data_IF_450959553571
#
_entry.id   IF_450959553571
#
_cell.length_a   1.000
_cell.length_b   1.000
_cell.length_c   1.000
_cell.angle_alpha   90.00
_cell.angle_beta   90.00
_cell.angle_gamma   90.00
#
_symmetry.space_group_name_H-M   'P 1'
#
loop_
_entity.id
_entity.type
_entity.pdbx_description
1 polymer ?
#
# COMPACT_ATOMS: atom_id res chain seq x y z
N UNK A 1 10.16 9.16 1.62
CA UNK A 1 9.03 9.51 0.26
C UNK A 1 7.61 8.97 1.33
N UNK A 2 6.74 10.16 1.14
CA UNK A 2 5.28 10.28 1.83
C UNK A 2 4.51 9.67 0.59
N UNK A 3 3.55 8.84 0.32
CA UNK A 3 2.26 8.88 -0.48
C UNK A 3 1.51 9.27 -0.41
N UNK A 4 0.21 10.18 -0.60
CA UNK A 4 -1.12 10.15 -0.29
C UNK A 4 -1.58 9.67 -1.64
N UNK A 5 -3.05 9.00 -1.36
CA UNK A 5 -4.17 8.81 -2.30
C UNK A 5 -4.57 9.67 -3.37
N UNK A 6 -4.49 9.50 -4.51
CA UNK A 6 -4.97 9.90 -5.55
C UNK A 6 -6.39 10.59 -6.08
N UNK A 7 -6.74 11.13 -7.10
CA UNK A 7 -8.21 11.13 -7.52
C UNK A 7 -8.53 9.82 -8.13
N UNK A 8 -8.03 9.30 -8.78
CA UNK A 8 -8.40 8.12 -9.35
C UNK A 8 -8.66 6.65 -8.43
N UNK A 9 -8.43 7.02 -7.19
CA UNK A 9 -9.07 5.88 -6.30
C UNK A 9 -10.62 5.55 -6.92
N UNK A 10 -10.72 4.28 -5.90
CA UNK A 10 -12.04 3.69 -6.28
C UNK A 10 -13.09 4.57 -4.87
N UNK A 11 -14.42 4.63 -5.67
CA UNK A 11 -15.14 5.65 -4.90
C UNK A 11 -16.17 4.80 -4.37
N UNK A 12 -16.04 3.05 -4.18
CA UNK A 12 -16.52 2.54 -3.68
C UNK A 12 -14.86 1.20 -3.23
N UNK A 13 -15.05 0.96 -2.03
CA UNK A 13 -14.32 0.38 -1.42
C UNK A 13 -15.18 -0.99 -0.35
N UNK A 14 -14.78 -1.98 -0.70
CA UNK A 14 -15.37 -2.96 0.10
C UNK A 14 -16.72 -3.31 0.41
N UNK A 15 -17.97 -2.47 -1.08
CA UNK A 15 -19.26 -2.75 -0.86
C UNK A 15 -19.79 -0.89 -0.11
N UNK A 16 -18.61 -0.01 0.34
CA UNK A 16 -19.01 0.76 1.20
C UNK A 16 -18.05 2.25 0.36
N UNK A 17 -19.22 2.98 -0.03
CA UNK A 17 -18.89 4.18 -0.55
C UNK A 17 -17.45 5.31 0.22
N UNK A 18 -16.59 5.43 -0.36
CA UNK A 18 -15.45 6.09 0.37
C UNK A 18 -15.73 7.51 -0.20
N UNK A 19 -15.27 8.47 0.97
CA UNK A 19 -14.90 10.05 1.01
C UNK A 19 -14.13 9.92 0.17
N UNK A 20 -14.21 10.76 -1.02
CA UNK A 20 -13.18 11.04 -2.58
C UNK A 20 -12.07 12.12 -1.78
N UNK A 21 -12.84 13.40 -0.94
CA UNK A 21 -12.18 14.16 -0.49
C UNK A 21 -11.13 13.86 0.30
N UNK A 22 -9.88 14.47 0.13
CA UNK A 22 -8.71 14.61 0.72
C UNK A 22 -9.33 14.50 2.33
N UNK A 23 -8.17 13.95 3.19
CA UNK A 23 -8.30 14.41 4.42
C UNK A 23 -7.64 15.76 5.17
N UNK A 24 -8.57 16.67 5.42
CA UNK A 24 -8.17 18.01 6.17
C UNK A 24 -6.72 18.50 5.87
N UNK A 25 -6.41 17.49 6.70
CA UNK A 25 -4.79 17.74 7.55
C UNK A 25 -3.67 17.02 6.08
N UNK A 26 -4.14 16.92 5.38
CA UNK A 26 -3.03 16.43 4.09
C UNK A 26 -2.22 17.28 3.66
N UNK A 27 -2.87 18.56 3.27
CA UNK A 27 -1.93 19.86 2.92
C UNK A 27 -1.00 20.25 3.81
N UNK A 28 -1.42 20.70 5.21
CA UNK A 28 -0.51 20.73 6.54
C UNK A 28 0.51 19.64 6.63
N UNK A 29 0.46 18.00 6.79
CA UNK A 29 1.10 17.15 6.68
C UNK A 29 2.26 17.55 5.46
N UNK A 30 1.56 17.67 4.18
CA UNK A 30 2.93 17.73 3.19
C UNK A 30 3.90 18.96 3.35
N UNK A 31 3.16 20.17 3.76
CA UNK A 31 3.93 21.07 4.27
C UNK A 31 4.95 21.22 4.92
N UNK A 32 4.62 20.19 6.66
CA UNK A 32 5.33 20.06 7.66
C UNK A 32 6.23 18.99 6.68
N UNK A 33 5.83 17.66 6.20
CA UNK A 33 7.05 17.01 6.29
C UNK A 33 8.27 17.68 4.90
N UNK A 34 7.65 18.14 4.24
CA UNK A 34 8.35 19.15 3.30
C UNK A 34 9.35 20.58 4.14
N UNK A 35 8.92 20.76 5.30
CA UNK A 35 10.35 21.43 5.97
C UNK A 35 11.46 20.49 6.56
N UNK A 36 10.84 19.26 7.37
CA UNK A 36 11.89 18.37 7.46
C UNK A 36 12.41 17.79 6.06
N UNK A 37 12.39 18.44 4.46
CA UNK A 37 13.36 17.61 3.89
C UNK A 37 12.90 16.34 3.27
N UNK A 38 11.34 15.68 3.52
CA UNK A 38 11.06 14.49 3.32
C UNK A 38 10.31 14.55 1.96
N UNK A 39 9.97 14.30 0.84
CA UNK A 39 9.39 14.60 -0.36
C UNK A 39 7.97 13.84 -0.18
N UNK A 40 7.04 14.69 -0.97
CA UNK A 40 5.76 14.24 -0.69
C UNK A 40 4.95 14.18 -2.07
N UNK A 41 4.56 12.53 -2.34
CA UNK A 41 4.00 12.29 -4.03
C UNK A 41 2.40 11.91 -3.67
N UNK A 42 1.72 12.57 -4.78
CA UNK A 42 0.44 11.94 -4.95
C UNK A 42 0.16 10.72 -5.53
N UNK A 43 -0.16 10.02 -5.68
CA UNK A 43 -0.01 8.92 -6.17
C UNK A 43 -1.48 8.92 -7.28
N UNK A 44 -1.35 8.49 -8.88
CA UNK A 44 -2.55 8.73 -9.35
C UNK A 44 -4.26 8.00 -8.85
N UNK A 45 -3.79 6.77 -8.40
CA UNK A 45 -5.30 5.81 -7.13
C UNK A 45 -4.91 5.80 -5.86
N UNK A 46 -4.52 4.88 -5.72
CA UNK A 46 -4.32 4.36 -4.28
C UNK A 46 -2.75 4.41 -3.98
N UNK A 47 -2.28 4.80 -2.87
CA UNK A 47 -1.21 5.03 -2.30
C UNK A 47 -0.29 3.67 -2.19
N UNK A 48 -1.27 2.37 -1.63
CA UNK A 48 -0.68 1.19 -2.02
C UNK A 48 -0.35 0.80 -3.16
N UNK A 49 -1.08 0.64 -3.87
CA UNK A 49 -0.77 0.52 -5.21
C UNK A 49 0.72 0.78 -6.00
N UNK A 50 0.75 2.56 -5.64
CA UNK A 50 2.09 3.02 -5.97
C UNK A 50 3.03 2.74 -4.93
N UNK A 51 2.80 2.47 -3.71
CA UNK A 51 4.02 2.15 -3.05
C UNK A 51 4.35 0.53 -3.64
N UNK A 52 3.73 -0.54 -3.44
CA UNK A 52 3.87 -1.88 -4.50
C UNK A 52 4.63 -1.66 -5.68
N UNK A 53 3.93 -0.63 -6.79
CA UNK A 53 5.00 -0.50 -8.00
C UNK A 53 6.70 0.13 -7.38
N UNK A 54 6.44 1.03 -6.78
CA UNK A 54 7.62 1.51 -6.60
C UNK A 54 8.94 0.71 -5.94
N UNK A 55 8.50 -0.35 -5.08
CA UNK A 55 8.81 -1.21 -4.54
C UNK A 55 9.67 -2.17 -5.20
N UNK A 56 8.93 -2.74 -6.17
CA UNK A 56 8.76 -3.26 -7.65
C UNK A 56 9.87 -3.08 -8.70
N UNK A 57 9.89 -1.69 -8.65
CA UNK A 57 10.63 -1.20 -9.61
C UNK A 57 12.24 -0.64 -8.43
N UNK A 58 12.18 -1.45 -7.59
CA UNK A 58 13.61 -1.12 -6.60
C UNK A 58 14.38 0.16 -6.39
N UNK A 59 12.73 1.60 -6.74
CA UNK A 59 13.14 2.87 -6.11
C UNK A 59 12.95 3.22 -4.46
N UNK A 60 12.01 2.31 -3.44
CA UNK A 60 12.14 2.07 -2.42
C UNK A 60 12.39 0.72 -1.91
N UNK A 61 12.87 0.26 -0.72
CA UNK A 61 13.31 -0.62 0.14
C UNK A 61 12.25 -1.54 0.96
N UNK A 62 11.62 -0.59 1.55
CA UNK A 62 10.43 -0.83 2.36
C UNK A 62 9.08 -0.13 2.14
N UNK A 63 8.32 -0.98 2.57
CA UNK A 63 6.58 0.46 2.76
C UNK A 63 6.53 0.14 3.97
N UNK A 64 6.16 1.09 4.96
CA UNK A 64 5.46 1.55 5.95
C UNK A 64 4.01 1.62 5.21
N UNK A 65 3.27 0.46 5.80
CA UNK A 65 1.22 0.15 5.75
C UNK A 65 0.97 -0.66 6.78
N UNK A 66 -0.58 -0.07 6.89
CA UNK A 66 -1.22 -1.85 7.79
C UNK A 66 -2.20 -2.88 6.58
N UNK A 67 -2.12 -2.04 5.41
CA UNK A 67 -2.51 -2.70 3.92
C UNK A 67 -1.65 -3.54 3.82
N UNK A 68 -2.09 -4.88 3.46
CA UNK A 68 -1.41 -6.28 3.23
C UNK A 68 -1.41 -6.43 1.60
N UNK A 69 -2.23 -4.96 0.90
CA UNK A 69 -2.31 -5.51 -0.35
C UNK A 69 -0.83 -4.85 -1.62
N UNK A 70 -0.24 -4.14 -0.58
CA UNK A 70 1.55 -3.77 -1.20
C UNK A 70 2.04 -5.00 -1.89
N UNK A 71 1.80 -5.85 -1.46
CA UNK A 71 2.34 -7.47 -1.67
C UNK A 71 1.82 -8.01 -3.04
N UNK A 72 0.73 -7.38 -2.69
CA UNK A 72 -0.09 -8.15 -4.40
C UNK A 72 0.52 -6.83 -5.73
N UNK A 73 0.82 -5.69 -5.36
CA UNK A 73 1.52 -4.84 -5.83
C UNK A 73 2.77 -4.86 -6.22
N UNK A 74 3.72 -5.45 -5.68
CA UNK A 74 5.06 -5.88 -5.57
C UNK A 74 5.76 -5.98 -4.99
N UNK A 75 5.60 -5.53 -3.40
CA UNK A 75 6.30 -4.97 -2.65
C UNK A 75 7.29 -6.44 -1.66
N UNK A 76 8.42 -6.80 -2.01
CA UNK A 76 8.88 -7.80 -0.95
C UNK A 76 9.05 -7.57 0.71
N UNK A 77 9.27 -6.24 1.16
CA UNK A 77 9.53 -5.44 2.51
C UNK A 77 8.36 -4.70 3.03
N UNK A 78 7.66 -5.11 3.82
CA UNK A 78 6.43 -4.18 4.48
C UNK A 78 6.98 -4.17 6.00
N UNK A 79 6.76 -3.04 6.58
CA UNK A 79 6.78 -2.65 8.23
C UNK A 79 5.13 -2.35 8.08
N UNK A 80 4.35 -2.84 9.55
CA UNK A 80 3.27 -2.47 9.99
C UNK A 80 3.41 -1.91 11.50
N UNK A 81 2.73 -0.83 12.04
CA UNK A 81 2.44 -0.33 13.36
C UNK A 81 3.86 0.42 13.90
N UNK A 82 3.34 0.68 15.25
CA UNK A 82 5.10 1.76 15.82
C UNK A 82 6.01 0.49 16.06
N UNK A 83 5.95 -0.51 16.45
CA UNK A 83 6.09 -1.98 16.81
C UNK A 83 6.19 -2.19 15.35
N UNK A 84 7.77 -2.09 14.80
CA UNK A 84 7.96 -2.90 13.24
C UNK A 84 7.82 -4.39 13.68
N UNK A 85 6.71 -4.54 13.29
CA UNK A 85 6.66 -6.12 12.00
C UNK A 85 7.03 -6.17 10.95
N UNK A 86 8.35 -6.63 10.80
CA UNK A 86 8.76 -7.02 9.11
C UNK A 86 7.73 -8.34 8.81
N UNK A 87 7.65 -8.08 7.56
CA UNK A 87 6.80 -9.06 6.79
C UNK A 87 7.79 -9.35 5.30
N UNK A 88 8.07 -10.39 5.20
CA UNK A 88 8.60 -10.78 3.79
C UNK A 88 7.90 -11.44 2.69
N UNK A 89 7.83 -11.04 1.59
CA UNK A 89 7.04 -11.95 0.62
C UNK A 89 7.67 -13.34 0.34
N UNK A 90 9.04 -13.59 0.46
CA UNK A 90 9.66 -15.06 0.34
C UNK A 90 8.92 -15.62 1.97
N UNK A 91 8.93 -15.62 2.68
CA UNK A 91 8.58 -16.08 3.89
C UNK A 91 6.90 -16.24 4.03
N UNK A 92 6.45 -15.23 3.62
CA UNK A 92 4.84 -15.52 3.16
C UNK A 92 4.54 -16.85 2.61
N UNK A 93 5.41 -16.71 0.96
CA UNK A 93 5.11 -17.92 -0.13
C UNK A 93 5.53 -19.27 0.23
N UNK A 94 6.70 -19.04 0.77
CA UNK A 94 7.59 -20.62 1.69
C UNK A 94 6.93 -20.85 2.35
N UNK A 95 5.67 -20.13 3.64
CA UNK A 95 5.28 -20.64 4.56
C UNK A 95 4.35 -22.23 4.11
N UNK A 96 4.67 -23.56 4.87
CA UNK A 96 3.86 -24.64 3.89
C UNK A 96 2.73 -24.67 4.07
N UNK A 97 1.91 -23.94 5.21
CA UNK A 97 0.78 -23.82 5.26
C UNK A 97 -0.01 -22.78 4.55
N UNK A 98 0.42 -22.03 4.32
CA UNK A 98 0.28 -21.14 3.25
C UNK A 98 0.16 -21.47 1.77
N UNK A 99 0.98 -21.67 1.48
CA UNK A 99 1.18 -21.46 0.10
C UNK A 99 0.62 -21.29 -0.89
N UNK A 100 0.80 -19.57 -0.76
CA UNK A 100 0.05 -18.65 -1.57
C UNK A 100 1.07 -18.31 -2.38
N UNK A 101 1.36 -17.78 -3.86
CA UNK A 101 2.08 -17.11 -4.51
C UNK A 101 1.53 -15.80 -4.68
N UNK A 102 2.06 -14.92 -5.39
CA UNK A 102 1.52 -13.23 -5.23
C UNK A 102 0.49 -13.35 -6.57
N UNK A 103 0.20 -14.73 -7.48
CA UNK A 103 -0.68 -15.10 -8.25
C UNK A 103 -2.24 -15.71 -7.49
N UNK A 104 -1.58 -16.41 -6.62
CA UNK A 104 -2.84 -16.91 -4.85
C UNK A 104 -3.35 -15.67 -4.61
N UNK A 105 -2.45 -14.72 -3.99
CA UNK A 105 -2.90 -13.47 -3.35
C UNK A 105 -3.81 -12.66 -4.45
N UNK A 106 -3.70 -12.60 -5.06
CA UNK A 106 -4.27 -11.97 -6.47
C UNK A 106 -6.10 -12.80 -6.98
N UNK A 107 -5.94 -14.17 -6.73
CA UNK A 107 -6.74 -14.68 -6.72
C UNK A 107 -7.54 -14.92 -5.44
N UNK A 108 -6.93 -14.44 -4.34
CA UNK A 108 -8.01 -14.69 -3.15
C UNK A 108 -8.27 -13.51 -2.71
N UNK A 109 -7.44 -12.19 -3.43
CA UNK A 109 -8.41 -10.85 -3.79
C UNK A 109 -9.59 -10.82 -4.59
N UNK A 110 -9.79 -11.63 -5.54
CA UNK A 110 -10.93 -11.40 -6.15
C UNK A 110 -12.26 -12.28 -5.87
N UNK A 111 -12.00 -13.17 -5.40
CA UNK A 111 -12.82 -14.49 -4.62
C UNK A 111 -13.85 -14.09 -3.75
N UNK A 112 -13.66 -13.05 -2.82
CA UNK A 112 -15.04 -12.69 -1.93
C UNK A 112 -15.56 -11.26 -2.49
N UNK A 113 -14.76 -10.34 -3.79
CA UNK A 113 -15.89 -9.56 -4.65
C UNK A 113 -14.97 -8.39 -3.80
N UNK A 114 -13.95 -8.63 -3.48
CA UNK A 114 -12.96 -7.18 -2.78
C UNK A 114 -12.63 -5.96 -3.59
N UNK A 115 -12.30 -5.01 -3.62
CA UNK A 115 -10.80 -4.28 -4.42
C UNK A 115 -9.79 -4.58 -3.41
N UNK A 116 -9.21 -5.38 -4.16
CA UNK A 116 -8.26 -6.51 -3.53
C UNK A 116 -8.20 -6.43 -2.23
#
# INVERSE_FOLDING_TARGET
LFIVDGPERPDIKRGRRVLMRGHPLTTAFQELAGYFGYPCYMAPGEADAELGRLAAEGIIDFVQTTDSDVFLFGAEHKRDGDNIKLYRSEKIFATPSVGLTRGGILLFALLPGGDY
#
